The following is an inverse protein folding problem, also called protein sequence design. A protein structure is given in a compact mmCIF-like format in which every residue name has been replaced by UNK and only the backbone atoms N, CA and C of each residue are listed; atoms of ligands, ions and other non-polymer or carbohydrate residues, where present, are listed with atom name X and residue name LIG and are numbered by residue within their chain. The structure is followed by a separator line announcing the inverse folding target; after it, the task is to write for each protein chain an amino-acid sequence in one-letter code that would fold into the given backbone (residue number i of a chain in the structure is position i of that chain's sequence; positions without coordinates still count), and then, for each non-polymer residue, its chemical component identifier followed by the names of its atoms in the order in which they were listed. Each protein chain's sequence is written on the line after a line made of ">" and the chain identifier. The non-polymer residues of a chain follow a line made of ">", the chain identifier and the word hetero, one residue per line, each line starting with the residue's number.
data_IF_089707844033
#
_entry.id   IF_089707844033
#
_cell.length_a   1.000
_cell.length_b   1.000
_cell.length_c   1.000
_cell.angle_alpha   90.00
_cell.angle_beta   90.00
_cell.angle_gamma   90.00
#
_symmetry.space_group_name_H-M   'P 1'
#
loop_
_entity.id
_entity.type
_entity.pdbx_description
1 polymer ?
#
# COMPACT_ATOMS: atom_id res chain seq x y z
N UNK A 1 79.83 33.83 2.23
CA UNK A 1 78.31 33.67 3.31
C UNK A 1 77.39 32.50 2.79
N UNK A 2 77.42 31.24 2.64
CA UNK A 2 76.84 30.17 1.82
C UNK A 2 75.18 30.10 2.82
N UNK A 3 74.43 30.40 1.78
CA UNK A 3 72.86 29.79 1.96
C UNK A 3 72.55 28.38 2.12
N UNK A 4 72.30 27.86 3.21
CA UNK A 4 72.13 26.47 3.39
C UNK A 4 70.92 26.48 3.87
N UNK A 5 70.02 26.23 2.86
CA UNK A 5 68.14 26.55 2.85
C UNK A 5 67.70 25.71 2.05
N UNK A 6 68.00 24.85 1.29
CA UNK A 6 67.46 23.84 0.16
C UNK A 6 67.14 22.79 0.41
N UNK A 7 67.37 22.01 1.37
CA UNK A 7 67.78 20.89 1.43
C UNK A 7 66.51 20.02 2.45
N UNK A 8 65.32 21.27 3.07
CA UNK A 8 64.31 20.46 3.32
C UNK A 8 62.81 20.76 3.12
N UNK A 9 62.95 21.45 2.12
CA UNK A 9 61.89 21.30 1.14
C UNK A 9 61.36 20.30 0.70
N UNK A 10 62.83 19.53 0.42
CA UNK A 10 62.55 18.35 -0.98
C UNK A 10 62.02 17.01 -0.21
N UNK A 11 62.56 17.52 1.22
CA UNK A 11 61.98 16.05 2.37
C UNK A 11 60.68 16.02 2.39
N UNK A 12 59.93 17.19 2.34
CA UNK A 12 58.66 17.54 3.41
C UNK A 12 57.67 16.99 2.01
N UNK A 13 58.21 17.52 0.66
CA UNK A 13 57.59 17.47 -0.45
C UNK A 13 56.69 16.16 -0.43
N UNK A 14 57.41 14.96 -0.38
CA UNK A 14 57.27 13.49 -0.71
C UNK A 14 56.26 12.79 0.36
N UNK A 15 56.58 13.36 1.36
CA UNK A 15 55.51 12.97 2.93
C UNK A 15 53.89 13.61 2.68
N UNK A 16 53.95 15.07 2.53
CA UNK A 16 52.65 15.68 1.91
C UNK A 16 51.73 15.11 0.85
N UNK A 17 52.60 14.46 -0.22
CA UNK A 17 51.77 13.37 -1.25
C UNK A 17 51.35 12.46 -0.88
N UNK A 18 52.25 11.75 0.08
CA UNK A 18 51.71 10.66 0.68
C UNK A 18 50.57 10.59 1.47
N UNK A 19 50.11 11.92 1.94
CA UNK A 19 49.66 11.87 3.14
C UNK A 19 48.40 12.01 2.46
N UNK A 20 48.41 13.07 1.28
CA UNK A 20 47.23 13.18 0.76
C UNK A 20 46.31 12.39 -0.12
N UNK A 21 47.45 11.57 -0.54
CA UNK A 21 47.15 10.16 -1.41
C UNK A 21 46.56 8.80 -0.34
N UNK A 22 46.77 8.69 1.10
CA UNK A 22 46.30 8.36 1.87
C UNK A 22 44.54 9.02 2.28
N UNK A 23 44.47 10.38 2.17
CA UNK A 23 43.23 10.72 2.37
C UNK A 23 42.41 10.42 1.62
N UNK A 24 42.02 10.39 0.73
CA UNK A 24 41.82 9.90 -0.98
C UNK A 24 40.86 8.62 -0.84
N UNK A 25 41.97 8.04 -0.42
CA UNK A 25 41.29 6.56 -0.29
C UNK A 25 40.85 5.92 0.90
N UNK A 26 40.41 6.83 1.70
CA UNK A 26 39.44 6.63 3.11
C UNK A 26 37.95 7.13 2.36
N UNK A 27 37.36 7.58 1.39
CA UNK A 27 36.36 7.88 1.01
C UNK A 27 35.56 6.56 -0.10
N UNK A 28 35.44 5.39 0.63
CA UNK A 28 34.63 4.25 0.39
C UNK A 28 33.49 4.70 0.63
N UNK A 29 32.77 5.71 -0.38
CA UNK A 29 31.43 5.86 0.07
C UNK A 29 30.75 4.42 -0.45
N UNK A 30 30.64 3.29 0.44
CA UNK A 30 30.03 1.88 0.45
C UNK A 30 28.52 2.45 -0.02
N UNK A 31 28.28 2.96 -1.23
CA UNK A 31 27.08 2.81 -1.90
C UNK A 31 26.41 1.39 -1.69
N UNK A 32 26.07 1.19 -0.38
CA UNK A 32 25.28 0.02 -0.06
C UNK A 32 24.25 -0.08 -0.89
N UNK A 33 24.20 -0.79 -2.16
CA UNK A 33 22.94 -1.15 -2.96
C UNK A 33 22.02 -1.91 -2.40
N UNK A 34 21.31 -1.45 -1.77
CA UNK A 34 20.24 -1.88 -0.86
C UNK A 34 19.73 -2.87 -1.95
N UNK A 35 20.11 -3.96 -2.10
CA UNK A 35 19.40 -5.20 -2.70
C UNK A 35 18.08 -5.52 -2.03
N UNK A 36 16.79 -4.99 -2.80
CA UNK A 36 15.21 -5.38 -1.98
C UNK A 36 15.02 -6.65 -1.86
N UNK A 37 14.82 -7.46 -1.01
CA UNK A 37 14.29 -8.56 -0.59
C UNK A 37 12.82 -9.05 -1.37
N UNK A 38 12.98 -10.43 -1.69
CA UNK A 38 11.26 -10.23 -2.39
C UNK A 38 11.10 -11.40 -1.06
N UNK A 39 9.92 -10.91 -0.65
CA UNK A 39 9.20 -12.32 0.38
C UNK A 39 8.55 -12.64 -0.44
N UNK A 40 7.94 -12.54 -1.45
CA UNK A 40 6.46 -13.35 -1.93
C UNK A 40 6.69 -13.51 -3.46
N UNK A 41 6.22 -14.22 -4.06
CA UNK A 41 6.06 -14.40 -5.15
C UNK A 41 4.52 -14.87 -5.67
N UNK A 42 3.92 -14.60 -6.70
CA UNK A 42 2.73 -14.74 -7.11
C UNK A 42 2.49 -15.11 -8.63
N UNK A 43 2.35 -16.18 -9.03
CA UNK A 43 2.12 -16.46 -10.59
C UNK A 43 0.30 -17.11 -10.82
N UNK A 44 -0.15 -16.29 -11.63
CA UNK A 44 -1.64 -16.63 -11.50
C UNK A 44 -1.72 -17.61 -13.31
N UNK A 45 -0.53 -17.71 -13.61
CA UNK A 45 -0.44 -19.03 -15.21
C UNK A 45 -1.20 -18.15 -15.94
N UNK A 46 -1.00 -16.99 -16.36
CA UNK A 46 -1.19 -15.92 -17.31
C UNK A 46 -0.42 -14.53 -17.49
N UNK A 47 -0.36 -13.87 -16.59
CA UNK A 47 0.01 -12.48 -16.82
C UNK A 47 1.88 -12.96 -16.12
N UNK A 48 2.24 -13.93 -16.24
CA UNK A 48 3.11 -13.91 -14.95
C UNK A 48 3.63 -13.75 -13.92
N UNK A 49 4.88 -13.89 -13.64
CA UNK A 49 5.31 -13.73 -11.94
C UNK A 49 5.16 -12.42 -11.32
N UNK A 50 4.27 -11.83 -10.42
CA UNK A 50 4.41 -10.49 -9.72
C UNK A 50 5.14 -11.20 -8.37
N UNK A 51 6.31 -10.06 -8.15
CA UNK A 51 7.15 -10.15 -6.96
C UNK A 51 6.47 -9.27 -5.87
N UNK A 52 6.57 -9.25 -4.58
CA UNK A 52 6.07 -8.75 -3.36
C UNK A 52 7.22 -8.58 -2.84
N UNK A 53 8.17 -7.27 -2.80
CA UNK A 53 9.63 -7.13 -1.85
C UNK A 53 9.45 -6.78 -0.58
N UNK A 54 10.09 -6.58 0.07
CA UNK A 54 10.18 -5.92 1.57
C UNK A 54 10.13 -4.16 1.39
N UNK A 55 10.58 -3.94 0.68
CA UNK A 55 9.79 -2.39 0.16
C UNK A 55 8.81 -2.26 0.33
N UNK A 56 8.13 -2.99 -0.86
CA UNK A 56 6.55 -3.00 -0.87
C UNK A 56 5.69 -3.48 0.33
N UNK A 57 5.95 -3.95 1.29
CA UNK A 57 5.42 -4.19 2.61
C UNK A 57 5.59 -2.61 3.24
N UNK A 58 6.77 -2.10 3.59
CA UNK A 58 7.43 -1.01 3.99
C UNK A 58 6.51 0.31 3.76
N UNK A 59 6.46 0.33 2.15
CA UNK A 59 5.66 0.94 1.45
C UNK A 59 3.99 1.41 1.87
N UNK A 60 3.71 0.53 1.71
CA UNK A 60 2.34 -0.06 1.85
C UNK A 60 1.99 0.57 3.62
N UNK A 61 3.20 0.21 4.69
CA UNK A 61 2.61 0.17 6.09
C UNK A 61 3.24 2.28 6.31
N UNK A 62 3.78 2.41 5.07
CA UNK A 62 3.97 4.16 5.26
C UNK A 62 2.75 4.87 5.39
N UNK A 63 1.48 4.48 4.84
CA UNK A 63 0.17 4.92 3.76
C UNK A 63 -0.52 4.58 5.72
N UNK A 64 -0.08 3.68 6.64
CA UNK A 64 -0.68 4.33 7.93
C UNK A 64 -0.25 4.97 9.00
N UNK A 65 -0.86 6.39 9.27
CA UNK A 65 0.13 7.08 10.00
C UNK A 65 0.02 6.41 11.64
N UNK A 66 -0.61 5.39 11.96
CA UNK A 66 -0.60 4.65 13.25
C UNK A 66 0.65 3.72 13.44
N UNK A 67 1.16 3.29 11.98
CA UNK A 67 2.17 2.39 11.99
C UNK A 67 2.95 2.48 12.46
N UNK A 68 4.44 1.61 13.55
CA UNK A 68 5.57 1.88 13.51
C UNK A 68 6.40 1.20 12.16
N UNK A 69 7.59 2.86 11.84
CA UNK A 69 8.16 2.50 10.33
C UNK A 69 9.63 1.90 10.83
N UNK A 70 10.31 2.07 12.09
CA UNK A 70 11.58 2.11 12.81
C UNK A 70 11.87 1.63 14.64
N UNK A 71 11.74 0.38 14.37
CA UNK A 71 11.62 -0.89 13.75
C UNK A 71 10.13 -1.17 13.49
N UNK A 72 9.72 -1.48 11.97
CA UNK A 72 8.28 -1.89 11.60
C UNK A 72 8.04 -3.28 12.98
N UNK A 73 7.07 -3.76 12.85
CA UNK A 73 6.56 -4.52 13.84
C UNK A 73 6.00 -5.68 12.85
N UNK A 74 6.46 -7.21 13.29
CA UNK A 74 6.54 -8.25 12.20
C UNK A 74 5.13 -8.68 12.04
N UNK A 75 3.85 -8.04 13.41
CA UNK A 75 2.51 -8.24 13.05
C UNK A 75 1.86 -7.85 11.66
N UNK A 76 2.49 -6.39 11.76
CA UNK A 76 2.57 -5.57 10.97
C UNK A 76 2.75 -5.75 9.88
N UNK A 77 3.55 -5.81 9.24
CA UNK A 77 4.39 -6.53 8.24
C UNK A 77 3.88 -7.85 7.84
N UNK A 78 3.37 -8.95 8.32
CA UNK A 78 2.81 -9.97 7.71
C UNK A 78 1.18 -9.46 7.64
N UNK A 79 0.72 -8.80 8.02
CA UNK A 79 -1.04 -7.75 7.87
C UNK A 79 -0.86 -7.53 6.26
N UNK A 80 0.68 -6.63 6.02
CA UNK A 80 0.82 -6.06 5.06
C UNK A 80 0.54 -7.07 3.29
N UNK A 81 1.90 -8.09 4.16
CA UNK A 81 2.14 -8.60 3.65
C UNK A 81 0.83 -9.71 2.72
N UNK A 82 -0.14 -9.76 3.81
CA UNK A 82 -1.43 -10.81 3.30
C UNK A 82 -2.34 -9.68 2.32
N UNK A 83 -2.14 -8.40 2.79
CA UNK A 83 -2.77 -7.45 2.21
C UNK A 83 -2.04 -7.08 0.47
N UNK A 84 -1.22 -7.13 0.61
CA UNK A 84 -0.56 -7.41 -0.28
C UNK A 84 -0.61 -7.97 -1.72
N UNK A 85 -0.40 -9.76 -1.12
CA UNK A 85 -0.80 -10.56 -1.97
C UNK A 85 -2.51 -10.39 -2.42
N UNK A 86 -3.36 -10.01 -1.78
CA UNK A 86 -4.76 -9.74 -2.23
C UNK A 86 -5.03 -8.81 -3.10
N UNK A 87 -4.13 -7.37 -3.08
CA UNK A 87 -3.93 -6.53 -3.96
C UNK A 87 -3.10 -6.98 -5.57
N UNK A 88 -2.32 -7.55 -5.47
CA UNK A 88 -1.86 -8.19 -6.54
C UNK A 88 -2.51 -8.70 -7.49
N UNK A 89 -3.54 -9.82 -7.13
CA UNK A 89 -4.35 -10.75 -7.44
C UNK A 89 -5.36 -9.60 -7.93
N UNK A 90 -5.85 -8.80 -7.51
CA UNK A 90 -6.77 -7.71 -7.40
C UNK A 90 -6.07 -7.03 -9.02
N UNK A 91 -4.80 -6.55 -9.01
CA UNK A 91 -4.35 -5.83 -10.09
C UNK A 91 -4.07 -6.63 -11.38
N UNK A 92 -3.87 -8.03 -10.92
CA UNK A 92 -4.06 -8.44 -12.30
C UNK A 92 -5.08 -8.72 -13.33
N UNK A 93 -6.46 -8.75 -12.39
CA UNK A 93 -7.20 -8.92 -12.71
C UNK A 93 -7.75 -7.73 -13.81
N UNK A 94 -7.76 -6.35 -12.55
CA UNK A 94 -7.90 -5.12 -13.39
C UNK A 94 -7.09 -4.93 -14.88
N UNK A 95 -6.07 -5.48 -14.64
CA UNK A 95 -5.10 -5.08 -16.10
C UNK A 95 -5.48 -5.07 -17.36
N UNK A 96 -6.71 -6.51 -17.29
CA UNK A 96 -7.39 -7.01 -18.04
C UNK A 96 -8.45 -6.27 -18.50
N UNK A 97 -8.80 -5.35 -17.89
CA UNK A 97 -10.06 -4.37 -18.51
C UNK A 97 -9.21 -3.02 -18.75
N UNK A 98 -8.84 -2.46 -19.81
CA UNK A 98 -7.87 -1.38 -19.88
C UNK A 98 -8.83 -0.17 -20.06
N UNK A 99 -10.18 -0.37 -20.33
CA UNK A 99 -10.97 0.71 -20.01
C UNK A 99 -11.22 1.55 -19.35
N UNK A 100 -10.85 0.60 -17.98
CA UNK A 100 -11.04 1.16 -16.62
C UNK A 100 -9.65 1.85 -15.90
N UNK A 101 -8.77 2.14 -16.97
CA UNK A 101 -7.56 2.75 -16.51
C UNK A 101 -7.77 4.52 -15.51
N UNK A 102 -7.14 3.82 -14.55
CA UNK A 102 -7.36 5.58 -13.86
C UNK A 102 -6.62 6.71 -14.56
N UNK A 103 -7.53 8.15 -14.64
CA UNK A 103 -7.31 9.59 -14.69
C UNK A 103 -5.94 10.25 -13.39
N UNK A 104 -5.59 10.91 -14.49
CA UNK A 104 -4.55 12.19 -13.54
C UNK A 104 -5.81 12.46 -12.23
N UNK A 105 -6.95 12.80 -12.02
CA UNK A 105 -7.77 13.39 -11.87
C UNK A 105 -7.93 12.65 -10.39
N UNK A 106 -8.44 10.94 -10.64
CA UNK A 106 -8.46 10.12 -9.83
C UNK A 106 -7.58 9.79 -9.00
N UNK A 107 -6.03 9.54 -9.38
CA UNK A 107 -5.24 9.17 -8.75
C UNK A 107 -4.94 10.74 -7.55
N UNK A 108 -4.88 11.92 -8.39
CA UNK A 108 -4.76 13.16 -7.85
C UNK A 108 -5.58 12.86 -6.40
N UNK A 109 -7.02 12.74 -6.35
CA UNK A 109 -7.81 12.59 -5.58
C UNK A 109 -7.96 11.33 -4.75
N UNK A 110 -6.95 10.70 -5.08
CA UNK A 110 -6.89 9.51 -3.97
C UNK A 110 -5.58 9.58 -3.03
N UNK A 111 -4.36 10.53 -3.82
CA UNK A 111 -3.78 10.95 -3.22
C UNK A 111 -3.90 11.61 -1.68
N UNK A 112 -4.97 12.87 -2.06
CA UNK A 112 -5.23 13.65 -1.55
C UNK A 112 -6.27 13.33 0.18
N UNK A 113 -6.71 12.12 -0.62
CA UNK A 113 -7.44 11.31 0.46
C UNK A 113 -6.47 10.30 1.45
N UNK A 114 -5.41 9.79 0.96
CA UNK A 114 -4.53 9.49 1.83
C UNK A 114 -3.59 10.53 2.82
N UNK A 115 -2.99 11.74 2.27
CA UNK A 115 -2.98 12.85 2.64
C UNK A 115 -4.05 13.56 4.21
N UNK A 116 -4.91 13.46 4.28
CA UNK A 116 -6.35 13.43 4.72
C UNK A 116 -6.06 12.81 6.37
N UNK A 117 -5.56 11.52 5.59
CA UNK A 117 -5.14 10.55 6.93
C UNK A 117 -4.29 10.96 8.45
N UNK A 118 -3.18 11.91 7.70
CA UNK A 118 -2.56 12.61 8.61
C UNK A 118 -2.51 13.96 8.95
N UNK A 119 -1.67 14.32 10.10
CA UNK A 119 -2.14 15.92 10.66
C UNK A 119 -1.22 16.95 10.00
N UNK A 120 -0.32 16.52 9.10
CA UNK A 120 -0.29 17.53 7.97
C UNK A 120 0.73 16.26 6.96
N UNK A 121 1.00 17.65 6.01
CA UNK A 121 1.25 17.00 4.60
C UNK A 121 3.39 16.81 4.90
N UNK A 122 3.56 17.73 5.66
CA UNK A 122 5.10 17.06 6.25
C UNK A 122 5.29 16.21 6.53
N UNK A 123 4.28 16.08 7.44
CA UNK A 123 4.91 14.42 8.35
C UNK A 123 4.44 13.22 7.75
N UNK A 124 3.65 13.44 6.59
CA UNK A 124 2.99 12.40 5.61
C UNK A 124 4.71 12.14 4.81
N UNK A 125 4.94 13.62 4.34
CA UNK A 125 6.74 13.46 3.51
C UNK A 125 8.14 12.52 3.82
N UNK A 126 8.06 13.09 5.12
CA UNK A 126 8.88 13.04 6.20
C UNK A 126 8.51 11.27 6.11
N UNK A 127 7.32 10.36 6.47
CA UNK A 127 7.16 9.01 6.49
C UNK A 127 7.49 8.27 5.60
N UNK A 128 6.87 8.97 4.05
CA UNK A 128 7.54 8.75 2.78
C UNK A 128 9.24 8.57 2.55
N UNK A 129 9.80 9.79 2.70
CA UNK A 129 11.55 9.40 3.12
C UNK A 129 12.07 8.41 3.50
N UNK A 130 11.43 8.01 4.88
CA UNK A 130 11.80 7.25 5.57
C UNK A 130 11.94 5.66 5.08
N UNK A 131 10.82 5.37 3.94
CA UNK A 131 10.67 4.56 3.16
C UNK A 131 11.65 4.42 2.21
N UNK A 132 11.85 5.66 1.67
CA UNK A 132 12.81 5.47 0.41
C UNK A 132 12.18 6.42 -0.84
N UNK A 133 11.11 7.30 -0.94
CA UNK A 133 10.36 8.32 -1.10
C UNK A 133 10.90 9.28 -1.04
N UNK A 134 10.85 10.29 -2.55
CA UNK A 134 11.54 11.78 -2.20
C UNK A 134 9.97 12.29 -1.90
N UNK A 135 9.08 12.58 -2.36
CA UNK A 135 8.16 13.27 -2.08
C UNK A 135 6.55 12.87 -2.97
N UNK A 136 5.50 13.39 -2.35
CA UNK A 136 4.18 12.38 -2.71
C UNK A 136 4.30 12.52 -4.23
N UNK A 137 5.45 13.49 -5.17
CA UNK A 137 5.23 13.64 -6.78
C UNK A 137 6.33 12.27 -7.13
N UNK A 138 6.57 11.26 -6.29
CA UNK A 138 7.33 10.38 -6.79
C UNK A 138 6.81 9.28 -8.09
N UNK A 139 7.04 8.66 -8.79
CA UNK A 139 6.92 8.06 -9.95
C UNK A 139 6.74 6.66 -9.15
N UNK A 140 7.39 6.30 -8.20
CA UNK A 140 6.69 4.95 -7.78
C UNK A 140 5.72 4.76 -6.53
N UNK A 141 5.80 6.14 -5.91
CA UNK A 141 4.57 5.99 -5.22
C UNK A 141 3.28 6.85 -5.92
N UNK A 142 3.42 7.72 -6.89
CA UNK A 142 2.22 7.71 -8.07
C UNK A 142 1.71 6.24 -8.33
N UNK A 143 2.85 5.55 -9.00
CA UNK A 143 2.52 4.11 -9.68
C UNK A 143 1.72 3.19 -8.47
N UNK A 144 1.94 3.45 -7.32
CA UNK A 144 1.35 2.73 -6.37
C UNK A 144 -0.40 3.08 -5.98
N UNK A 145 -0.57 4.45 -6.02
CA UNK A 145 -1.50 5.32 -5.61
C UNK A 145 -2.58 5.02 -7.37
N UNK A 146 -1.94 5.32 -8.81
CA UNK A 146 -2.80 4.49 -9.99
C UNK A 146 -2.93 2.85 -9.35
N UNK A 147 -2.46 2.05 -9.09
CA UNK A 147 -2.52 1.15 -9.04
C UNK A 147 -4.21 0.60 -7.83
N UNK A 148 -3.80 1.64 -7.00
CA UNK A 148 -5.22 1.92 -5.90
C UNK A 148 -6.06 2.02 -6.67
N UNK A 149 -6.57 3.24 -7.40
CA UNK A 149 -7.01 3.57 -7.83
C UNK A 149 -7.86 2.63 -9.13
N UNK A 150 -7.02 1.71 -9.63
CA UNK A 150 -7.18 0.31 -10.96
C UNK A 150 -7.98 -0.27 -9.88
N UNK A 151 -7.56 -1.19 -9.10
CA UNK A 151 -8.21 -2.20 -7.88
C UNK A 151 -9.60 -1.58 -7.57
N UNK A 152 -9.60 -0.38 -7.67
CA UNK A 152 -11.03 0.18 -6.73
C UNK A 152 -12.28 0.46 -8.06
N UNK A 153 -11.85 0.81 -9.06
CA UNK A 153 -12.74 0.94 -10.25
C UNK A 153 -12.90 -0.48 -10.96
N UNK A 154 -11.92 -0.97 -10.78
CA UNK A 154 -12.27 -2.74 -11.56
C UNK A 154 -13.39 -3.70 -10.23
N UNK A 155 -12.77 -2.89 -9.26
CA UNK A 155 -13.99 -3.94 -7.42
C UNK A 155 -15.39 -3.11 -7.77
N UNK A 156 -15.51 -2.03 -8.31
CA UNK A 156 -16.90 -1.30 -8.29
C UNK A 156 -17.36 -1.42 -9.05
N UNK A 157 -16.37 -1.83 -10.82
CA UNK A 157 -17.45 -2.50 -11.74
C UNK A 157 -18.00 -3.89 -11.93
N UNK A 158 -17.02 -4.74 -11.11
CA UNK A 158 -17.01 -6.22 -10.74
C UNK A 158 -17.70 -6.99 -9.97
N UNK A 159 -18.04 -5.79 -8.80
CA UNK A 159 -19.03 -6.25 -7.88
C UNK A 159 -19.90 -5.53 -7.43
N UNK A 160 -20.37 -3.95 -7.22
CA UNK A 160 -20.67 -3.56 -7.32
C UNK A 160 -22.01 -3.01 -8.39
N UNK A 161 -21.81 -2.47 -9.51
CA UNK A 161 -22.42 -2.33 -10.44
C UNK A 161 -23.39 -3.58 -10.56
N UNK A 162 -22.98 -5.15 -9.85
CA UNK A 162 -24.05 -6.24 -10.35
C UNK A 162 -24.49 -6.84 -9.05
N UNK A 163 -24.57 -5.96 -8.25
CA UNK A 163 -25.34 -6.02 -6.92
C UNK A 163 -26.38 -5.51 -6.39
N UNK A 164 -27.21 -6.77 -7.30
CA UNK A 164 -29.17 -6.59 -7.09
C UNK A 164 -29.36 -6.70 -5.54
N UNK A 165 -30.50 -6.05 -4.76
CA UNK A 165 -31.08 -6.31 -3.78
C UNK A 165 -32.53 -6.50 -3.87
N UNK A 166 -32.69 -7.04 -3.58
CA UNK A 166 -34.50 -7.67 -3.90
C UNK A 166 -35.69 -6.90 -2.48
N UNK A 167 -36.67 -6.71 -2.63
CA UNK A 167 -37.69 -6.43 -1.64
C UNK A 167 -37.51 -7.17 -0.76
N UNK A 168 -37.69 -8.90 -0.78
CA UNK A 168 -37.24 -9.63 0.26
C UNK A 168 -36.18 -9.49 1.02
N UNK A 169 -35.47 -8.98 0.12
CA UNK A 169 -33.60 -9.33 1.22
C UNK A 169 -34.05 -7.98 2.09
N UNK A 170 -34.41 -7.20 1.81
CA UNK A 170 -35.14 -6.10 2.54
C UNK A 170 -35.29 -5.84 3.58
N UNK A 171 -37.05 -6.83 3.80
CA UNK A 171 -37.31 -7.08 4.29
C UNK A 171 -37.41 -8.01 5.51
N UNK A 172 -36.32 -8.96 5.13
CA UNK A 172 -35.68 -9.95 5.80
C UNK A 172 -34.70 -9.76 6.59
N UNK A 173 -33.98 -8.66 5.94
CA UNK A 173 -33.02 -8.10 6.68
C UNK A 173 -33.68 -7.23 7.91
N UNK A 174 -34.51 -6.76 7.84
CA UNK A 174 -35.38 -5.49 8.33
C UNK A 174 -35.93 -6.14 9.48
N UNK A 175 -36.50 -7.24 9.49
CA UNK A 175 -37.08 -8.22 10.30
C UNK A 175 -36.44 -9.05 11.41
N UNK A 176 -35.13 -9.50 10.66
CA UNK A 176 -34.38 -10.77 11.07
C UNK A 176 -33.29 -9.69 12.29
N UNK A 177 -32.39 -8.77 11.48
CA UNK A 177 -31.79 -8.08 11.83
C UNK A 177 -31.60 -6.93 12.67
N UNK A 178 -32.28 -6.11 12.04
CA UNK A 178 -32.84 -4.20 12.01
C UNK A 178 -33.52 -4.18 13.66
N UNK A 179 -34.54 -4.92 13.44
CA UNK A 179 -35.18 -4.60 14.50
C UNK A 179 -34.65 -5.09 16.34
N UNK A 180 -34.24 -6.31 15.96
CA UNK A 180 -34.04 -6.94 17.10
C UNK A 180 -33.01 -6.24 17.71
N UNK A 181 -31.85 -5.61 17.18
CA UNK A 181 -30.47 -4.83 16.96
C UNK A 181 -31.12 -3.21 17.72
N UNK A 182 -31.66 -2.86 16.69
CA UNK A 182 -32.51 -1.54 17.31
C UNK A 182 -33.07 -1.20 18.31
N UNK A 183 -33.76 -2.28 18.74
CA UNK A 183 -34.78 -2.63 20.25
C UNK A 183 -33.76 -2.72 21.22
N UNK A 184 -32.27 -3.65 20.79
CA UNK A 184 -31.42 -3.87 21.96
C UNK A 184 -30.33 -2.44 22.37
N UNK A 185 -30.30 -1.81 21.37
CA UNK A 185 -29.32 -0.46 21.23
C UNK A 185 -29.97 0.40 21.83
N UNK A 186 -31.72 0.83 21.61
CA UNK A 186 -32.97 1.78 22.19
C UNK A 186 -33.70 1.63 22.67
N UNK A 187 -33.58 1.09 24.34
CA UNK A 187 -35.11 0.17 24.57
C UNK A 187 -35.92 1.60 24.79
N UNK A 188 -37.29 1.05 24.43
CA UNK A 188 -38.46 2.01 24.74
C UNK A 188 -38.84 3.04 23.50
N UNK A 189 -37.75 3.17 22.40
CA UNK A 189 -37.74 4.05 21.30
C UNK A 189 -38.69 3.30 20.24
N UNK A 190 -39.55 3.70 19.54
CA UNK A 190 -40.48 2.98 18.15
C UNK A 190 -39.23 3.19 17.30
N UNK A 191 -39.65 1.57 16.75
CA UNK A 191 -39.01 1.03 15.53
C UNK A 191 -39.19 1.76 14.29
N UNK A 192 -38.06 2.84 13.78
CA UNK A 192 -39.10 3.14 12.31
C UNK A 192 -39.53 2.07 11.14
N UNK A 193 -40.13 2.19 10.91
CA UNK A 193 -40.76 1.56 9.91
C UNK A 193 -39.94 1.37 8.41
N UNK A 194 -40.10 0.50 7.64
CA UNK A 194 -38.84 -0.13 6.54
C UNK A 194 -38.71 0.91 5.57
N UNK A 195 -39.59 1.29 5.20
CA UNK A 195 -40.59 2.50 4.49
C UNK A 195 -39.51 3.47 4.63
N UNK A 196 -39.29 4.17 6.41
CA UNK A 196 -38.18 5.24 6.18
C UNK A 196 -37.16 4.83 6.16
N UNK A 197 -36.19 3.91 6.36
CA UNK A 197 -34.94 3.25 6.53
C UNK A 197 -34.79 1.99 5.22
N UNK A 198 -35.72 2.38 4.39
CA UNK A 198 -35.25 1.50 2.63
C UNK A 198 -33.56 1.71 2.52
N UNK A 199 -33.63 3.06 2.26
CA UNK A 199 -32.12 3.45 1.00
C UNK A 199 -30.98 3.23 2.17
N UNK A 200 -30.80 2.69 3.81
CA UNK A 200 -30.51 2.82 4.48
C UNK A 200 -30.09 0.94 4.71
N UNK A 201 -31.19 0.52 4.96
CA UNK A 201 -31.32 -1.33 4.56
C UNK A 201 -30.40 -1.60 2.87
N UNK A 202 -31.08 -1.12 1.79
CA UNK A 202 -30.20 -1.35 0.69
C UNK A 202 -29.31 -1.31 0.80
N UNK A 203 -28.27 0.25 1.00
CA UNK A 203 -27.15 0.45 1.27
C UNK A 203 -26.24 -0.95 1.91
N UNK A 204 -26.64 -1.52 3.06
CA UNK A 204 -26.15 -2.35 4.00
C UNK A 204 -25.94 -3.43 3.49
N UNK A 205 -27.25 -3.97 2.65
CA UNK A 205 -27.07 -5.19 2.18
C UNK A 205 -26.70 -5.27 0.57
N UNK A 206 -26.39 -4.20 -0.06
CA UNK A 206 -25.33 -3.78 -1.17
C UNK A 206 -23.97 -4.20 -0.59
N UNK A 207 -23.65 -3.19 -0.18
CA UNK A 207 -22.20 -3.51 1.19
C UNK A 207 -21.84 -4.74 1.32
N UNK A 208 -22.60 -5.37 2.39
CA UNK A 208 -22.49 -6.65 2.48
C UNK A 208 -22.27 -8.00 1.70
N UNK A 209 -23.63 -7.67 0.20
CA UNK A 209 -23.23 -8.43 -0.82
C UNK A 209 -22.11 -7.92 -1.79
N UNK A 210 -21.40 -7.06 -1.80
CA UNK A 210 -20.34 -6.27 -2.62
C UNK A 210 -19.05 -7.31 -1.59
N UNK A 211 -19.16 -7.12 -0.35
CA UNK A 211 -17.65 -7.87 0.08
C UNK A 211 -18.22 -9.22 0.07
N UNK A 212 -18.95 -10.25 0.53
CA UNK A 212 -19.14 -11.57 0.11
C UNK A 212 -18.31 -11.98 -1.19
N UNK A 213 -19.04 -11.24 -2.26
CA UNK A 213 -19.08 -11.85 -3.67
C UNK A 213 -17.12 -11.64 -3.80
N UNK A 214 -16.49 -10.32 -3.39
CA UNK A 214 -15.02 -10.00 -3.37
C UNK A 214 -14.15 -11.10 -2.33
N UNK A 215 -14.81 -11.53 -1.33
CA UNK A 215 -14.35 -12.57 -0.25
C UNK A 215 -14.34 -14.35 -1.19
N UNK A 216 -15.30 -14.57 -1.64
CA UNK A 216 -15.36 -15.47 -2.73
C UNK A 216 -14.69 -15.21 -3.68
N UNK A 217 -14.39 -14.07 -5.03
CA UNK A 217 -13.42 -14.00 -5.63
C UNK A 217 -11.97 -14.10 -5.55
N UNK A 218 -11.29 -13.38 -4.04
CA UNK A 218 -10.18 -13.67 -3.78
C UNK A 218 -9.62 -15.45 -3.23
N UNK A 219 -10.38 -16.35 -2.50
CA UNK A 219 -10.74 -17.11 -2.34
C UNK A 219 -10.54 -18.07 -3.41
N UNK A 220 -11.29 -17.74 -4.90
CA UNK A 220 -11.22 -18.09 -6.11
C UNK A 220 -9.80 -18.14 -6.74
N UNK A 221 -9.36 -16.98 -6.42
CA UNK A 221 -8.09 -16.08 -7.54
C UNK A 221 -6.92 -16.82 -6.28
N UNK A 222 -7.03 -16.47 -4.88
CA UNK A 222 -5.71 -17.94 -4.62
C UNK A 222 -5.63 -18.90 -4.92
N UNK A 223 -6.88 -20.13 -5.19
CA UNK A 223 -6.62 -21.36 -5.23
C UNK A 223 -6.00 -21.58 -6.83
N UNK A 224 -6.29 -20.76 -7.62
CA UNK A 224 -5.51 -20.85 -8.87
C UNK A 224 -4.15 -20.08 -9.02
N UNK A 225 -3.74 -19.55 -8.28
CA UNK A 225 -2.26 -18.97 -8.01
C UNK A 225 -1.64 -19.79 -7.55
N UNK A 226 -0.45 -19.79 -8.24
CA UNK A 226 0.69 -20.37 -6.95
C UNK A 226 1.57 -19.11 -6.49
N UNK A 227 1.47 -19.18 -5.05
CA UNK A 227 2.02 -18.06 -3.90
C UNK A 227 2.96 -18.65 -3.51
N UNK A 228 3.48 -18.08 -3.42
CA UNK A 228 5.43 -18.87 -2.76
C UNK A 228 5.54 -17.44 -1.29
N UNK A 229 5.45 -17.69 -0.40
CA UNK A 229 5.71 -17.24 1.00
C UNK A 229 7.64 -17.30 1.02
N UNK A 230 8.12 -16.78 0.44
CA UNK A 230 10.12 -17.23 0.76
C UNK A 230 10.40 -16.73 2.06
N UNK A 231 9.82 -15.63 2.70
CA UNK A 231 10.28 -15.43 4.11
C UNK A 231 9.32 -15.02 5.18
N UNK A 232 9.39 -15.18 6.03
CA UNK A 232 8.35 -14.43 7.50
C UNK A 232 9.11 -13.52 8.08
N UNK A 233 8.26 -12.27 7.84
CA UNK A 233 9.01 -10.94 8.11
C UNK A 233 7.95 -10.49 9.38
#
# INVERSE_FOLDING_TARGET
>A
MKIAGSNQLQKVLPVIVIAVLVFVSAIKADAQQIVDKTVATINDGVSGMELITYSDLLWQLALNPDAPLNPPNSDDLNKMLRLLIDQRLFALEAKRLPRNAPTEEEVNAEIKRILELFPSTAEFERRLRSVGFKSVADDNFRRIMEQRVAIEKYLTFRFRSFAIITPQDEEKYYRDVFIPDFRRRNPGVLVPGLAEIRARVNQILTERKVEEEIERFLEEAKRRAEIDILFEV
#
